data_IF_514064791760
#
_entry.id   IF_514064791760
#
_cell.length_a   1.000
_cell.length_b   1.000
_cell.length_c   1.000
_cell.angle_alpha   90.00
_cell.angle_beta   90.00
_cell.angle_gamma   90.00
#
_symmetry.space_group_name_H-M   'P 1'
#
loop_
_entity.id
_entity.type
_entity.pdbx_description
1 polymer ?
#
# COMPACT_ATOMS: atom_id res chain seq x y z
N UNK A 1 11.99 1.15 18.28
CA UNK A 1 10.52 1.30 18.27
C UNK A 1 9.85 1.22 16.79
N UNK A 2 8.64 0.37 16.78
CA UNK A 2 8.56 0.52 15.33
C UNK A 2 7.50 1.66 15.05
N UNK A 3 7.45 1.59 13.60
CA UNK A 3 6.71 3.28 13.19
C UNK A 3 5.43 2.07 12.49
N UNK A 4 4.24 2.61 12.38
CA UNK A 4 2.97 2.46 11.68
C UNK A 4 2.90 3.46 10.31
N UNK A 5 2.70 2.65 9.30
CA UNK A 5 1.83 3.52 8.65
C UNK A 5 0.43 3.05 7.97
N UNK A 6 -0.19 3.89 7.56
CA UNK A 6 -1.85 3.66 7.17
C UNK A 6 -1.86 3.83 5.91
N UNK A 7 -2.07 2.56 5.07
CA UNK A 7 -2.46 2.98 3.68
C UNK A 7 -3.95 2.95 3.13
N UNK A 8 -3.94 3.51 2.16
CA UNK A 8 -5.27 3.70 1.50
C UNK A 8 -5.32 3.47 0.34
N UNK A 9 -6.22 2.93 -0.39
CA UNK A 9 -6.16 2.23 -2.06
C UNK A 9 -7.17 3.14 -2.34
N UNK A 10 -6.35 4.41 -3.43
CA UNK A 10 -7.48 5.43 -3.62
C UNK A 10 -7.72 5.68 -5.30
N UNK A 11 -6.92 4.57 -6.32
CA UNK A 11 -7.29 4.40 -7.29
C UNK A 11 -7.18 3.20 -7.84
N UNK A 12 -8.09 2.31 -8.77
CA UNK A 12 -8.06 1.03 -9.11
C UNK A 12 -7.01 0.45 -9.64
N UNK A 13 -7.10 -0.76 -10.10
CA UNK A 13 -5.74 -1.45 -10.65
C UNK A 13 -6.14 -2.09 -11.47
N UNK A 14 -7.47 -2.11 -12.52
CA UNK A 14 -7.57 -3.11 -13.49
C UNK A 14 -7.26 -2.79 -14.29
N UNK A 15 -6.35 -1.55 -14.71
CA UNK A 15 -5.28 -1.34 -16.39
C UNK A 15 -3.91 -1.23 -15.30
N UNK A 16 -3.51 -1.58 -14.24
CA UNK A 16 -2.37 -1.52 -13.75
C UNK A 16 -1.32 -2.99 -14.34
N UNK A 17 -0.09 -2.96 -13.93
CA UNK A 17 0.99 -4.22 -14.40
C UNK A 17 0.47 -4.75 -13.30
N UNK A 18 1.13 -6.18 -13.81
CA UNK A 18 0.61 -7.36 -12.55
C UNK A 18 1.37 -7.47 -11.35
N UNK A 19 2.40 -6.45 -11.50
CA UNK A 19 3.50 -6.52 -10.03
C UNK A 19 2.70 -5.47 -9.39
N UNK A 20 1.94 -4.42 -9.37
CA UNK A 20 1.50 -3.62 -8.71
C UNK A 20 0.20 -4.21 -8.10
N UNK A 21 -0.47 -4.98 -9.11
CA UNK A 21 -1.95 -5.80 -8.28
C UNK A 21 -0.96 -6.29 -6.80
N UNK A 22 0.14 -7.44 -7.74
CA UNK A 22 0.35 -8.46 -6.76
C UNK A 22 1.13 -7.95 -5.12
N UNK A 23 1.88 -6.11 -5.61
CA UNK A 23 2.45 -5.87 -4.34
C UNK A 23 1.20 -5.17 -3.40
N UNK A 24 -0.34 -4.76 -4.27
CA UNK A 24 -1.34 -4.38 -3.53
C UNK A 24 -1.83 -5.42 -2.33
N UNK A 25 -1.75 -6.32 -3.17
CA UNK A 25 -2.26 -7.83 -2.94
C UNK A 25 -1.89 -8.29 -1.24
N UNK A 26 -0.57 -7.98 -1.46
CA UNK A 26 0.72 -8.70 -0.36
C UNK A 26 0.49 -7.31 0.79
N UNK A 27 -0.20 -5.92 0.27
CA UNK A 27 -0.10 -5.68 1.15
C UNK A 27 -1.77 -5.40 2.02
N UNK A 28 -2.56 -6.25 1.43
CA UNK A 28 -3.58 -6.70 2.37
C UNK A 28 -4.89 -5.37 1.54
N UNK A 29 -4.85 -4.78 0.51
CA UNK A 29 -5.89 -4.02 -0.33
C UNK A 29 -6.07 -4.59 -1.41
N UNK A 30 -7.17 -3.98 -1.72
CA UNK A 30 -8.29 -5.44 -2.60
C UNK A 30 -8.87 -4.56 -3.61
N UNK A 31 -9.48 -3.42 -2.85
CA UNK A 31 -10.35 -2.60 -4.22
C UNK A 31 -10.06 -1.32 -3.31
N UNK A 32 -10.63 -0.43 -4.34
CA UNK A 32 -10.39 1.26 -3.48
C UNK A 32 -11.68 1.66 -2.44
N UNK A 33 -10.51 2.26 -1.43
CA UNK A 33 -11.34 2.78 -0.80
C UNK A 33 -10.94 1.74 0.84
N UNK A 34 -10.00 1.23 0.46
CA UNK A 34 -9.86 -0.14 2.01
C UNK A 34 -8.63 0.78 2.13
N UNK A 35 -8.65 0.76 3.70
CA UNK A 35 -7.31 1.24 4.79
C UNK A 35 -6.61 -0.13 5.28
N UNK A 36 -5.67 -0.52 5.36
CA UNK A 36 -4.72 -1.27 6.01
C UNK A 36 -3.97 -0.19 7.09
N UNK A 37 -3.33 -0.63 8.23
CA UNK A 37 -2.47 -0.94 8.78
C UNK A 37 -0.55 -1.71 8.65
N UNK A 38 0.32 -1.24 8.80
CA UNK A 38 1.13 -2.14 8.31
C UNK A 38 2.30 -1.74 9.29
N UNK A 39 3.58 -2.45 9.54
CA UNK A 39 4.30 -2.07 10.62
C UNK A 39 5.81 -1.45 9.48
N UNK A 40 6.13 0.06 9.53
CA UNK A 40 6.79 0.20 8.64
C UNK A 40 8.30 0.05 8.76
N UNK A 41 8.82 -1.27 7.49
CA UNK A 41 9.71 -1.87 7.78
C UNK A 41 10.28 -0.75 6.24
N UNK A 42 11.44 -1.86 5.98
CA UNK A 42 12.18 -1.58 4.51
C UNK A 42 11.82 -1.97 3.50
N UNK A 43 11.27 -3.25 3.83
CA UNK A 43 10.09 -4.02 2.96
C UNK A 43 8.57 -3.62 2.44
N UNK A 44 8.10 -2.96 3.87
CA UNK A 44 6.95 -2.26 3.51
C UNK A 44 7.32 -0.71 2.74
N UNK A 45 8.17 -0.47 2.96
CA UNK A 45 8.47 0.91 2.33
C UNK A 45 8.83 1.36 1.02
N UNK A 46 9.51 -0.11 0.25
CA UNK A 46 10.14 -0.29 -0.88
C UNK A 46 8.37 -0.76 -1.51
N UNK A 47 7.36 -1.55 -1.17
CA UNK A 47 6.10 -2.00 -1.83
C UNK A 47 5.31 -0.51 -1.71
N UNK A 48 5.31 -0.22 -0.76
CA UNK A 48 4.42 0.94 -1.11
C UNK A 48 5.01 2.42 -1.88
N UNK A 49 6.04 2.16 -2.34
CA UNK A 49 6.91 3.06 -3.23
C UNK A 49 6.24 2.59 -5.14
N UNK A 50 6.10 1.29 -4.96
CA UNK A 50 5.85 0.55 -6.05
C UNK A 50 4.61 1.26 -6.59
N UNK A 51 3.74 1.33 -5.71
CA UNK A 51 2.21 1.34 -5.46
C UNK A 51 2.11 3.18 -5.24
N UNK A 52 2.89 3.71 -4.62
CA UNK A 52 2.55 5.33 -4.30
C UNK A 52 1.28 6.21 -5.25
N UNK A 53 1.21 5.92 -6.31
CA UNK A 53 0.46 6.45 -7.01
C UNK A 53 -0.38 5.79 -7.10
N UNK A 54 -0.99 4.99 -7.01
CA UNK A 54 -2.34 3.46 -6.41
C UNK A 54 -3.04 3.76 -5.17
N UNK A 55 -1.91 4.19 -3.88
CA UNK A 55 -1.95 4.77 -2.28
C UNK A 55 -1.88 5.57 -1.83
N UNK A 56 -2.30 6.18 -1.31
CA UNK A 56 -1.88 7.42 0.00
C UNK A 56 -1.91 6.98 1.41
N UNK A 57 -0.44 7.04 1.87
CA UNK A 57 0.04 6.36 2.66
C UNK A 57 0.55 7.37 3.71
N UNK A 58 -0.16 7.10 5.26
CA UNK A 58 0.14 7.79 6.00
C UNK A 58 0.77 7.60 6.88
N UNK A 59 2.35 8.25 7.87
CA UNK A 59 2.35 7.57 8.88
C UNK A 59 1.61 7.70 10.04
N UNK A 60 1.76 6.60 11.43
CA UNK A 60 0.76 6.60 12.02
C UNK A 60 1.86 6.21 13.34
N UNK A 61 1.72 7.36 14.33
CA UNK A 61 2.91 6.74 15.68
C UNK A 61 2.26 6.09 16.39
#
# INVERSE_FOLDING_TARGET
MSKKVKIKQVRSTIKRLESQKRTLKALGLRKIGMEVEHELTSSISGMIDKVSHLVEANSIK
#
